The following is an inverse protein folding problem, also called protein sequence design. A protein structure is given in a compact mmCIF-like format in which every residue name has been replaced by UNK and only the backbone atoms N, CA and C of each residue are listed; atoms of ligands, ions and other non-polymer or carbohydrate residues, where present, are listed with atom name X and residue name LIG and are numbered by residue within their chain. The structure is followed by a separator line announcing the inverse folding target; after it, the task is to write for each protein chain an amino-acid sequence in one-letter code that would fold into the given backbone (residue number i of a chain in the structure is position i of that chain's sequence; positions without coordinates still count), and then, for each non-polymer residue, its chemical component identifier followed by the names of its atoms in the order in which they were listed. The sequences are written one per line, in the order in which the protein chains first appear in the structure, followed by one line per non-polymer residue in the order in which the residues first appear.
data_IF_270493797989
#
_entry.id   IF_270493797989
#
_cell.length_a   1.000
_cell.length_b   1.000
_cell.length_c   1.000
_cell.angle_alpha   90.00
_cell.angle_beta   90.00
_cell.angle_gamma   90.00
#
_symmetry.space_group_name_H-M   'P 1'
#
loop_
_entity.id
_entity.type
_entity.pdbx_description
1 polymer ?
#
# COMPACT_ATOMS: atom_id res chain seq x y z
N UNK A 1 -34.79 14.28 38.00
CA UNK A 1 -34.78 14.86 36.52
C UNK A 1 -33.32 15.45 35.98
N UNK A 2 -32.57 14.57 35.76
CA UNK A 2 -31.18 14.72 34.93
C UNK A 2 -31.17 12.80 34.06
N UNK A 3 -31.52 13.13 33.14
CA UNK A 3 -31.82 11.41 32.10
C UNK A 3 -29.95 11.41 31.27
N UNK A 4 -29.53 10.54 31.58
CA UNK A 4 -28.39 10.06 30.94
C UNK A 4 -28.23 10.35 30.24
N UNK A 5 -27.82 11.48 29.19
CA UNK A 5 -27.44 11.51 28.16
C UNK A 5 -26.51 11.99 27.45
N UNK A 6 -25.35 11.83 28.58
CA UNK A 6 -23.95 11.63 28.36
C UNK A 6 -23.09 10.68 27.93
N UNK A 7 -24.14 9.37 28.04
CA UNK A 7 -23.88 7.97 28.25
C UNK A 7 -23.92 7.47 26.94
N UNK A 8 -25.71 8.31 26.35
CA UNK A 8 -25.78 7.46 25.49
C UNK A 8 -24.68 8.32 23.96
N UNK A 9 -24.35 9.49 24.30
CA UNK A 9 -23.07 10.18 23.49
C UNK A 9 -21.89 9.54 23.44
N UNK A 10 -21.41 9.14 24.13
CA UNK A 10 -20.31 8.14 24.32
C UNK A 10 -20.21 6.51 23.79
N UNK A 11 -21.79 6.10 23.67
CA UNK A 11 -21.81 4.47 23.07
C UNK A 11 -21.95 5.23 21.86
N UNK A 12 -22.68 6.11 21.26
CA UNK A 12 -22.71 6.61 19.84
C UNK A 12 -21.59 6.90 18.98
N UNK A 13 -20.65 7.55 19.77
CA UNK A 13 -19.17 8.03 19.47
C UNK A 13 -18.40 6.77 19.64
N UNK A 14 -18.17 5.89 20.22
CA UNK A 14 -17.55 4.76 20.82
C UNK A 14 -18.41 4.10 19.01
N UNK A 15 -19.53 3.59 18.61
CA UNK A 15 -19.80 2.88 18.20
C UNK A 15 -19.32 3.41 16.35
N UNK A 16 -19.48 5.10 16.20
CA UNK A 16 -18.89 5.54 15.14
C UNK A 16 -17.46 5.32 14.95
N UNK A 17 -16.64 5.37 15.57
CA UNK A 17 -15.25 5.27 15.89
C UNK A 17 -14.75 3.92 15.23
N UNK A 18 -15.40 2.78 15.42
CA UNK A 18 -15.53 1.64 14.37
C UNK A 18 -16.20 1.42 13.35
N UNK A 19 -16.96 2.23 12.87
CA UNK A 19 -17.63 1.98 11.55
C UNK A 19 -16.48 3.00 10.20
N UNK A 20 -15.44 1.83 9.98
CA UNK A 20 -14.60 1.95 8.66
C UNK A 20 -15.91 0.80 8.02
N UNK A 21 -16.53 1.39 7.27
CA UNK A 21 -17.73 1.52 5.82
C UNK A 21 -16.72 0.82 5.27
N UNK A 22 -16.30 -0.89 5.26
CA UNK A 22 -15.63 -0.86 3.75
C UNK A 22 -16.81 -0.96 3.10
N UNK A 23 -17.11 -0.53 2.10
CA UNK A 23 -18.22 -0.33 1.02
C UNK A 23 -17.42 -2.06 -0.16
N UNK A 24 -18.41 -2.61 0.48
CA UNK A 24 -17.31 -3.82 -0.12
C UNK A 24 -18.57 -4.02 -2.09
N UNK A 25 -17.50 -3.95 -3.07
CA UNK A 25 -18.06 -4.18 -4.34
C UNK A 25 -18.18 -5.56 -4.35
N UNK A 26 -19.25 -6.15 -5.45
CA UNK A 26 -19.43 -7.65 -5.74
C UNK A 26 -19.45 -8.05 -6.97
N UNK A 27 -18.19 -8.78 -7.28
CA UNK A 27 -18.11 -8.81 -8.69
C UNK A 27 -19.19 -10.40 -9.24
N UNK A 28 -19.49 -10.57 -10.05
CA UNK A 28 -20.38 -11.59 -10.34
C UNK A 28 -19.38 -12.69 -11.29
N UNK A 29 -19.05 -13.75 -10.97
CA UNK A 29 -18.29 -14.64 -11.59
C UNK A 29 -18.63 -16.10 -11.88
N UNK A 30 -18.81 -16.76 -13.38
CA UNK A 30 -18.91 -18.04 -13.33
C UNK A 30 -18.08 -18.99 -12.30
N UNK A 31 -19.25 -20.11 -12.04
CA UNK A 31 -18.73 -20.99 -10.43
C UNK A 31 -17.50 -21.68 -11.81
N UNK A 32 -17.64 -22.39 -13.02
CA UNK A 32 -16.34 -23.07 -13.86
C UNK A 32 -14.96 -21.59 -13.69
N UNK A 33 -15.32 -21.00 -13.73
CA UNK A 33 -14.12 -19.93 -13.97
C UNK A 33 -13.48 -19.14 -12.48
N UNK A 34 -13.84 -20.16 -11.52
CA UNK A 34 -13.06 -19.53 -9.93
C UNK A 34 -11.60 -19.87 -9.79
N UNK A 35 -11.53 -21.49 -10.70
CA UNK A 35 -10.20 -21.70 -10.70
C UNK A 35 -9.37 -21.11 -11.48
N UNK A 36 -9.67 -20.38 -12.50
CA UNK A 36 -8.89 -19.33 -13.41
C UNK A 36 -8.68 -18.34 -12.21
N UNK A 37 -9.28 -17.96 -12.42
CA UNK A 37 -9.00 -16.38 -11.21
C UNK A 37 -8.23 -16.78 -10.21
N UNK A 38 -8.51 -18.21 -9.57
CA UNK A 38 -7.28 -17.99 -8.92
C UNK A 38 -5.89 -18.23 -9.34
N UNK A 39 -5.69 -19.04 -10.01
CA UNK A 39 -4.23 -19.23 -10.73
C UNK A 39 -3.64 -17.68 -11.14
N UNK A 40 -5.05 -16.97 -11.99
CA UNK A 40 -3.90 -15.05 -12.35
C UNK A 40 -3.98 -14.91 -11.16
N UNK A 41 -4.41 -14.61 -10.16
CA UNK A 41 -3.94 -13.44 -8.73
C UNK A 41 -2.69 -15.14 -8.25
N UNK A 42 -2.07 -15.77 -8.39
CA UNK A 42 -1.16 -16.69 -7.62
C UNK A 42 -0.09 -15.86 -8.69
N UNK A 43 -0.20 -15.75 -9.91
CA UNK A 43 0.71 -15.92 -10.93
C UNK A 43 1.55 -14.37 -10.50
N UNK A 44 -0.01 -13.27 -10.72
CA UNK A 44 0.43 -12.08 -10.20
C UNK A 44 0.94 -11.44 -8.88
N UNK A 45 0.33 -12.51 -8.05
CA UNK A 45 1.67 -12.29 -6.45
C UNK A 45 2.77 -12.89 -6.77
N UNK A 46 3.07 -14.01 -7.65
CA UNK A 46 4.23 -14.17 -7.82
C UNK A 46 5.67 -13.14 -8.50
N UNK A 47 5.10 -12.34 -9.49
CA UNK A 47 5.76 -11.34 -10.31
C UNK A 47 5.78 -10.44 -9.46
N UNK A 48 4.77 -10.06 -8.80
CA UNK A 48 4.82 -8.35 -7.89
C UNK A 48 6.06 -9.02 -6.38
N UNK A 49 5.81 -10.30 -6.33
CA UNK A 49 6.93 -10.72 -5.11
C UNK A 49 8.51 -10.40 -5.84
N UNK A 50 8.98 -11.17 -6.80
CA UNK A 50 9.69 -10.77 -7.67
C UNK A 50 10.18 -9.25 -7.86
N UNK A 51 9.13 -8.43 -8.42
CA UNK A 51 9.61 -7.01 -8.62
C UNK A 51 9.87 -6.41 -7.42
N UNK A 52 8.80 -6.74 -6.28
CA UNK A 52 9.41 -6.26 -5.01
C UNK A 52 10.90 -6.20 -4.46
N UNK A 53 11.35 -7.26 -4.31
CA UNK A 53 12.54 -7.56 -4.44
C UNK A 53 13.81 -6.97 -5.41
N UNK A 54 13.48 -6.72 -6.43
CA UNK A 54 14.22 -6.24 -7.78
C UNK A 54 13.96 -4.48 -6.92
N UNK A 55 13.24 -3.91 -6.63
CA UNK A 55 13.27 -2.50 -6.20
C UNK A 55 13.83 -2.44 -4.88
N UNK A 56 13.61 -3.45 -4.31
CA UNK A 56 14.23 -2.96 -2.78
C UNK A 56 15.83 -3.40 -2.76
N UNK A 57 16.36 -3.90 -3.85
CA UNK A 57 17.50 -3.90 -4.15
C UNK A 57 18.44 -2.49 -4.56
N UNK A 58 17.14 -1.77 -5.49
CA UNK A 58 17.96 -0.67 -5.91
C UNK A 58 17.37 0.56 -4.80
N UNK A 59 16.49 0.46 -4.63
CA UNK A 59 16.78 1.18 -2.92
C UNK A 59 17.87 1.07 -2.53
N UNK A 60 18.31 0.04 -2.09
CA UNK A 60 19.23 -0.17 -1.00
C UNK A 60 20.62 0.27 -1.46
N UNK A 61 20.95 0.06 -3.34
CA UNK A 61 21.80 0.51 -3.61
C UNK A 61 21.85 1.70 -3.67
N UNK A 62 20.85 2.84 -3.96
CA UNK A 62 20.67 4.07 -3.56
C UNK A 62 20.97 4.55 -2.65
N UNK A 63 20.19 3.54 -1.60
CA UNK A 63 20.60 4.37 0.17
C UNK A 63 22.16 4.44 0.73
N UNK A 64 22.95 3.02 0.20
CA UNK A 64 24.62 2.83 0.14
C UNK A 64 25.07 3.93 -0.28
N UNK A 65 24.78 4.37 -1.96
CA UNK A 65 25.37 5.18 -2.76
C UNK A 65 25.61 6.57 -2.38
N UNK A 66 24.52 7.24 -1.96
CA UNK A 66 24.22 8.46 -1.16
C UNK A 66 24.05 8.92 0.20
N UNK A 67 24.12 7.74 0.80
CA UNK A 67 24.18 7.32 2.19
C UNK A 67 23.01 8.14 2.78
N UNK A 68 21.59 7.77 2.47
CA UNK A 68 20.73 8.36 2.71
C UNK A 68 19.24 7.58 2.31
N UNK A 69 18.76 7.40 3.89
CA UNK A 69 17.44 6.28 3.90
C UNK A 69 16.39 6.78 2.59
N UNK A 70 16.08 6.15 2.07
CA UNK A 70 14.37 6.31 0.97
C UNK A 70 13.59 7.07 2.05
N UNK A 71 13.51 7.11 3.21
CA UNK A 71 12.78 7.92 4.20
C UNK A 71 12.87 9.30 4.01
N UNK A 72 14.66 9.57 4.20
CA UNK A 72 14.77 11.13 4.45
C UNK A 72 14.90 11.63 3.35
N UNK A 73 15.33 10.86 1.96
CA UNK A 73 15.53 11.34 0.81
C UNK A 73 14.07 12.03 -0.18
N UNK A 74 13.18 10.91 0.05
CA UNK A 74 11.47 11.33 0.09
C UNK A 74 11.37 12.64 0.75
N UNK A 75 11.56 13.22 1.78
CA UNK A 75 11.54 14.06 2.65
C UNK A 75 12.38 15.46 1.86
N UNK A 76 13.77 15.05 1.34
CA UNK A 76 14.52 16.16 0.65
C UNK A 76 14.04 16.88 -0.96
N UNK A 77 13.76 15.13 -1.68
CA UNK A 77 13.55 15.22 -2.86
C UNK A 77 11.60 16.69 -2.88
N UNK A 78 11.02 16.03 -1.56
CA UNK A 78 9.53 16.82 -1.86
C UNK A 78 9.76 18.11 -1.48
N UNK A 79 10.49 18.55 -0.13
CA UNK A 79 10.89 19.83 -0.17
C UNK A 79 11.93 20.65 -1.40
N UNK A 80 12.32 19.84 -2.68
CA UNK A 80 12.93 20.33 -3.17
C UNK A 80 14.51 20.84 -3.05
N UNK A 81 15.03 20.45 -1.64
CA UNK A 81 16.29 20.53 -1.48
C UNK A 81 17.51 19.83 -2.32
N UNK A 82 16.95 18.40 -2.95
CA UNK A 82 17.74 17.58 -4.00
C UNK A 82 17.90 18.43 -5.38
N UNK A 83 16.96 19.55 -6.17
CA UNK A 83 17.37 19.64 -7.26
C UNK A 83 16.84 18.73 -7.92
N UNK A 84 17.18 19.02 -9.59
CA UNK A 84 16.43 18.52 -10.51
C UNK A 84 17.39 17.25 -11.20
N UNK A 85 18.48 16.84 -10.61
CA UNK A 85 19.28 16.12 -10.99
C UNK A 85 18.86 14.73 -11.40
N UNK A 86 19.13 14.44 -12.33
CA UNK A 86 18.47 13.17 -13.25
C UNK A 86 18.58 11.63 -11.68
N UNK A 87 19.93 11.30 -11.41
CA UNK A 87 19.63 10.51 -10.38
C UNK A 87 18.83 10.57 -9.55
N UNK A 88 18.09 11.57 -8.70
CA UNK A 88 16.60 11.72 -7.99
C UNK A 88 15.36 10.95 -8.33
N UNK A 89 15.64 11.24 -9.68
CA UNK A 89 14.46 10.54 -10.45
C UNK A 89 14.61 8.92 -10.73
N UNK A 90 15.65 8.41 -10.37
CA UNK A 90 15.50 7.07 -10.82
C UNK A 90 15.51 6.75 -9.34
N UNK A 91 16.05 7.47 -8.46
CA UNK A 91 15.77 6.67 -7.11
C UNK A 91 14.49 6.87 -6.44
N UNK A 92 13.51 7.93 -7.44
CA UNK A 92 12.19 8.37 -6.55
C UNK A 92 11.39 7.29 -7.37
N UNK A 93 11.70 6.68 -8.86
CA UNK A 93 11.51 5.67 -9.71
C UNK A 93 11.16 4.22 -8.65
N UNK A 94 12.32 4.11 -8.30
CA UNK A 94 12.85 2.87 -7.36
C UNK A 94 11.61 2.80 -6.08
N UNK A 95 11.57 4.27 -5.59
CA UNK A 95 10.70 4.07 -4.32
C UNK A 95 9.43 3.82 -4.84
N UNK A 96 8.52 4.44 -5.53
CA UNK A 96 7.42 4.70 -5.70
C UNK A 96 6.89 3.37 -6.45
N UNK A 97 8.11 3.13 -6.90
CA UNK A 97 7.78 1.31 -8.03
C UNK A 97 7.80 0.30 -6.56
N UNK A 98 8.23 0.68 -5.61
CA UNK A 98 8.66 -0.46 -4.62
C UNK A 98 7.37 -0.19 -3.79
N UNK A 99 6.92 0.47 -3.61
CA UNK A 99 5.36 1.24 -2.51
C UNK A 99 4.47 0.92 -3.34
N UNK A 100 4.61 0.85 -4.38
CA UNK A 100 3.27 1.01 -5.52
C UNK A 100 2.96 -1.09 -5.58
N UNK A 101 4.04 -1.81 -5.58
CA UNK A 101 4.31 -2.92 -5.57
C UNK A 101 3.99 -3.58 -4.42
N UNK A 102 4.25 -3.06 -3.33
CA UNK A 102 4.31 -3.16 -2.17
C UNK A 102 2.29 -3.06 -1.26
N UNK A 103 2.10 -1.99 -1.95
CA UNK A 103 0.17 -1.95 -1.92
C UNK A 103 -0.05 -2.79 -3.23
N UNK A 104 -0.19 -3.06 -4.01
CA UNK A 104 -0.97 -4.32 -4.63
C UNK A 104 -0.68 -5.52 -3.99
N UNK A 105 0.81 -6.10 -3.61
CA UNK A 105 0.59 -7.60 -3.15
C UNK A 105 -0.54 -7.68 -2.06
N UNK A 106 -0.38 -6.65 -0.82
CA UNK A 106 -1.51 -6.39 0.23
C UNK A 106 -2.74 -6.93 -0.32
N UNK A 107 -3.18 -6.02 -1.06
CA UNK A 107 -4.55 -6.03 -2.00
C UNK A 107 -5.21 -7.23 -2.14
N UNK A 108 -3.88 -8.21 -3.42
CA UNK A 108 -4.03 -9.57 -3.02
C UNK A 108 -4.15 -10.35 -1.76
N UNK A 109 -3.13 -9.95 -0.95
CA UNK A 109 -3.46 -11.14 0.68
C UNK A 109 -4.87 -10.70 1.15
N UNK A 110 -5.74 -9.79 0.91
CA UNK A 110 -6.96 -9.33 1.48
C UNK A 110 -7.90 -10.14 0.58
N UNK A 111 -7.66 -10.69 -0.37
CA UNK A 111 -8.68 -10.71 -0.61
C UNK A 111 -9.34 -12.19 -0.43
N UNK A 112 -10.32 -13.10 0.01
CA UNK A 112 -11.22 -13.76 0.29
C UNK A 112 -11.64 -14.91 -1.18
N UNK A 113 -9.86 -15.82 -0.73
CA UNK A 113 -9.88 -16.62 -1.81
C UNK A 113 -10.34 -18.03 -1.02
#
# INVERSE_FOLDING_TARGET
MIKNSDSEFLILLYSLKSNKITMATTITIKEEAIPIVKSGLAIEENILKISLDEYKKDLEAFEREYKMSSAVFIQKFESGDLGDDAKWFDFLFAYRAYEHVKKKLKLIDEIPI
#
